data_IF_277525260792
#
_entry.id   IF_277525260792
#
_cell.length_a   1.000
_cell.length_b   1.000
_cell.length_c   1.000
_cell.angle_alpha   90.00
_cell.angle_beta   90.00
_cell.angle_gamma   90.00
#
_symmetry.space_group_name_H-M   'P 1'
#
loop_
_entity.id
_entity.type
_entity.pdbx_description
1 polymer ?
#
# COMPACT_ATOMS: atom_id res chain seq x y z
N UNK A 1 24.80 -1.26 -50.19
CA UNK A 1 25.04 -1.95 -49.21
C UNK A 1 24.79 -1.67 -47.61
N UNK A 2 25.95 -0.84 -47.38
CA UNK A 2 26.15 0.56 -46.07
C UNK A 2 24.37 0.57 -45.38
N UNK A 3 23.73 1.31 -46.29
CA UNK A 3 22.41 1.25 -45.71
C UNK A 3 21.08 0.16 -45.48
N UNK A 4 21.44 -0.60 -45.93
CA UNK A 4 20.39 -2.28 -45.37
C UNK A 4 21.06 -2.60 -44.23
N UNK A 5 22.13 -2.88 -44.58
CA UNK A 5 22.72 -3.43 -42.97
C UNK A 5 22.69 -2.59 -41.61
N UNK A 6 22.66 -1.11 -42.27
CA UNK A 6 22.51 -0.21 -40.77
C UNK A 6 21.08 -0.31 -40.35
N UNK A 7 20.07 -0.92 -41.76
CA UNK A 7 18.58 -0.95 -41.23
C UNK A 7 18.52 -2.00 -39.91
N UNK A 8 18.89 -3.06 -40.53
CA UNK A 8 18.79 -4.33 -40.00
C UNK A 8 19.78 -4.33 -38.53
N UNK A 9 20.76 -3.63 -38.32
CA UNK A 9 21.33 -3.49 -37.00
C UNK A 9 20.29 -2.62 -36.09
N UNK A 10 19.74 -1.64 -36.46
CA UNK A 10 18.97 -0.66 -35.75
C UNK A 10 17.99 -1.25 -35.70
N UNK A 11 16.93 -2.26 -36.64
CA UNK A 11 15.78 -3.23 -36.22
C UNK A 11 16.59 -4.44 -35.03
N UNK A 12 17.26 -4.66 -35.17
CA UNK A 12 17.70 -5.54 -33.86
C UNK A 12 18.34 -5.01 -32.58
N UNK A 13 18.55 -3.67 -32.56
CA UNK A 13 19.03 -2.97 -31.32
C UNK A 13 17.39 -2.78 -30.89
N UNK A 14 16.41 -2.23 -31.58
CA UNK A 14 15.38 -1.78 -31.14
C UNK A 14 14.41 -2.86 -30.84
N UNK A 15 14.49 -3.78 -31.50
CA UNK A 15 14.01 -5.59 -30.59
C UNK A 15 14.26 -5.94 -29.57
N UNK A 16 15.77 -5.89 -29.29
CA UNK A 16 16.45 -6.19 -28.44
C UNK A 16 16.16 -5.38 -27.07
N UNK A 17 15.62 -3.77 -26.99
CA UNK A 17 15.89 -3.01 -26.33
C UNK A 17 13.83 -3.31 -25.86
N UNK A 18 13.22 -3.83 -26.92
CA UNK A 18 11.83 -4.19 -26.53
C UNK A 18 11.62 -5.22 -26.03
N UNK A 19 12.51 -6.06 -26.13
CA UNK A 19 12.19 -6.93 -25.99
C UNK A 19 12.95 -7.69 -24.37
N UNK A 20 13.56 -6.75 -24.15
CA UNK A 20 14.66 -6.33 -22.80
C UNK A 20 13.98 -5.79 -21.86
N UNK A 21 12.83 -4.53 -21.94
CA UNK A 21 11.85 -3.66 -21.24
C UNK A 21 10.65 -4.76 -21.14
N UNK A 22 10.07 -5.29 -21.94
CA UNK A 22 9.15 -5.93 -22.09
C UNK A 22 9.15 -7.61 -20.76
N UNK A 23 10.69 -8.27 -20.94
CA UNK A 23 11.02 -8.99 -20.09
C UNK A 23 11.54 -8.20 -18.42
N UNK A 24 11.86 -7.10 -18.75
CA UNK A 24 12.40 -6.72 -17.70
C UNK A 24 11.19 -6.29 -16.85
N UNK A 25 9.76 -5.54 -17.36
CA UNK A 25 8.00 -4.99 -16.64
C UNK A 25 7.95 -6.52 -16.42
N UNK A 26 7.88 -7.52 -16.87
CA UNK A 26 7.36 -9.19 -15.98
C UNK A 26 7.86 -9.73 -15.18
N UNK A 27 9.79 -9.41 -14.97
CA UNK A 27 10.36 -10.25 -14.29
C UNK A 27 11.07 -9.42 -12.73
N UNK A 28 10.63 -8.10 -12.64
CA UNK A 28 10.78 -6.98 -11.61
C UNK A 28 9.21 -6.75 -11.14
N UNK A 29 9.19 -7.43 -10.03
CA UNK A 29 8.21 -6.54 -9.22
C UNK A 29 7.45 -5.39 -9.15
N UNK A 30 6.61 -5.11 -9.62
CA UNK A 30 5.64 -3.57 -9.33
C UNK A 30 5.81 -3.51 -7.90
N UNK A 31 6.60 -3.01 -7.46
CA UNK A 31 6.54 -2.11 -6.15
C UNK A 31 6.22 -0.63 -6.21
N UNK A 32 5.48 -0.17 -5.91
CA UNK A 32 5.01 1.37 -6.01
C UNK A 32 6.14 2.38 -4.80
N UNK A 33 6.59 1.53 -3.74
CA UNK A 33 7.54 2.19 -3.14
C UNK A 33 8.92 1.68 -3.44
N UNK A 34 9.22 1.09 -4.17
CA UNK A 34 10.61 0.45 -4.22
C UNK A 34 11.65 1.54 -4.48
N UNK A 35 11.42 3.14 -4.54
CA UNK A 35 12.47 4.15 -4.74
C UNK A 35 11.97 5.25 -4.10
N UNK A 36 10.67 5.46 -3.08
CA UNK A 36 10.01 6.04 -2.49
C UNK A 36 10.98 6.95 -1.59
N UNK A 37 10.85 8.18 -1.40
CA UNK A 37 11.64 8.52 0.24
C UNK A 37 10.40 9.23 0.58
N UNK A 38 9.83 9.37 1.91
CA UNK A 38 9.15 9.80 2.28
C UNK A 38 8.51 8.83 3.69
N UNK A 39 7.12 9.66 4.69
CA UNK A 39 6.28 8.85 5.52
C UNK A 39 5.48 7.72 5.09
N UNK A 40 5.52 6.94 5.77
CA UNK A 40 4.68 5.65 5.39
C UNK A 40 3.65 5.96 6.33
N UNK A 41 2.31 5.09 6.31
CA UNK A 41 1.39 4.81 6.49
C UNK A 41 0.61 5.43 8.01
N UNK A 42 1.75 5.23 8.94
CA UNK A 42 1.74 4.56 10.50
C UNK A 42 2.27 5.35 10.81
N UNK A 43 1.67 6.23 12.25
CA UNK A 43 2.31 7.13 12.85
C UNK A 43 1.75 6.68 14.89
N UNK A 44 2.68 6.90 15.72
CA UNK A 44 2.15 6.89 17.01
C UNK A 44 2.60 7.78 18.27
N UNK A 45 2.27 8.25 18.67
CA UNK A 45 2.41 9.19 19.68
C UNK A 45 3.15 8.69 21.47
N UNK A 46 4.44 9.41 21.65
CA UNK A 46 4.67 8.40 22.87
C UNK A 46 3.25 8.99 24.32
N UNK A 47 3.07 7.99 25.24
CA UNK A 47 2.54 8.76 26.23
C UNK A 47 2.42 10.14 27.28
N UNK A 48 3.92 10.28 26.99
CA UNK A 48 4.54 11.54 27.74
C UNK A 48 4.07 12.73 26.16
N UNK A 49 3.90 12.57 25.47
CA UNK A 49 3.86 13.74 24.42
C UNK A 49 4.61 14.68 24.06
N UNK A 50 6.04 13.41 24.35
CA UNK A 50 7.56 14.31 23.41
C UNK A 50 7.61 13.71 22.15
N UNK A 51 7.45 12.08 21.99
CA UNK A 51 7.95 11.77 20.78
C UNK A 51 6.74 11.29 19.90
N UNK A 52 7.24 11.11 18.84
CA UNK A 52 6.06 10.60 17.55
C UNK A 52 7.28 9.27 16.68
N UNK A 53 6.80 7.84 17.13
CA UNK A 53 6.83 7.09 16.02
C UNK A 53 6.32 6.83 14.99
N UNK A 54 7.06 6.59 13.65
CA UNK A 54 6.40 7.00 12.58
C UNK A 54 7.39 5.89 11.28
N UNK A 55 6.71 5.26 10.61
CA UNK A 55 7.34 4.53 9.52
C UNK A 55 7.06 5.33 8.64
N UNK A 56 8.62 5.69 7.76
CA UNK A 56 9.39 5.86 6.98
C UNK A 56 10.46 5.47 5.58
N UNK A 57 9.97 5.55 4.40
CA UNK A 57 10.84 5.11 3.81
C UNK A 57 11.74 6.08 3.35
N UNK A 58 13.25 5.23 2.98
CA UNK A 58 14.23 5.93 2.34
C UNK A 58 15.19 4.69 1.18
N UNK A 59 14.87 5.46 -0.11
CA UNK A 59 14.82 4.85 -1.25
C UNK A 59 14.67 3.55 -0.98
N UNK A 60 13.05 3.70 -0.82
CA UNK A 60 12.59 2.27 -0.83
C UNK A 60 12.41 1.07 0.60
N UNK A 61 13.07 1.70 1.29
CA UNK A 61 13.45 0.85 2.47
C UNK A 61 12.51 1.28 3.61
N UNK A 62 11.88 1.23 3.92
CA UNK A 62 10.69 1.18 5.08
C UNK A 62 11.41 0.67 6.22
N UNK A 63 11.83 2.01 7.62
CA UNK A 63 11.93 2.17 8.89
C UNK A 63 11.40 2.60 10.02
N UNK A 64 11.43 2.28 11.08
CA UNK A 64 10.82 3.36 12.13
C UNK A 64 11.97 4.15 12.47
N UNK A 65 11.13 5.43 12.39
CA UNK A 65 11.86 6.91 13.27
C UNK A 65 11.26 7.12 14.78
N UNK A 66 11.87 7.86 15.21
CA UNK A 66 11.27 8.57 16.65
C UNK A 66 11.72 9.90 15.86
N UNK A 67 10.57 10.62 16.17
CA UNK A 67 10.36 11.97 16.11
C UNK A 67 10.23 12.91 17.76
N UNK A 68 11.66 13.98 17.63
CA UNK A 68 11.44 14.56 18.82
C UNK A 68 10.11 15.81 18.80
N UNK A 69 9.27 15.86 19.61
CA UNK A 69 8.16 16.78 18.88
C UNK A 69 8.73 18.36 19.22
N UNK A 70 9.83 18.58 20.09
CA UNK A 70 9.91 19.84 21.22
C UNK A 70 10.97 20.27 20.03
N UNK A 71 12.13 19.74 19.48
CA UNK A 71 13.36 20.47 18.65
C UNK A 71 12.93 20.09 17.56
N UNK A 72 11.76 18.77 16.97
CA UNK A 72 12.41 18.62 15.49
C UNK A 72 13.20 17.30 15.08
N UNK A 73 14.39 17.01 15.99
CA UNK A 73 15.08 15.87 15.39
C UNK A 73 13.98 14.47 15.58
N UNK A 74 14.97 14.01 14.80
CA UNK A 74 14.43 12.30 14.09
C UNK A 74 15.77 11.51 14.25
N UNK A 75 15.08 10.32 14.95
CA UNK A 75 16.22 9.25 14.97
C UNK A 75 15.75 7.62 14.25
N UNK A 76 16.65 7.34 13.67
CA UNK A 76 16.24 5.93 13.25
C UNK A 76 16.13 4.83 14.02
N UNK A 77 14.92 4.09 14.88
CA UNK A 77 15.27 3.18 15.88
C UNK A 77 14.94 1.63 15.26
N UNK A 78 14.49 1.50 14.42
CA UNK A 78 14.15 -0.14 14.02
C UNK A 78 14.76 0.31 12.23
N UNK A 79 16.07 0.06 11.53
CA UNK A 79 16.57 -0.08 10.25
C UNK A 79 15.90 -1.38 9.91
N UNK A 80 15.32 -0.68 8.55
CA UNK A 80 15.24 -2.02 7.46
C UNK A 80 15.92 -3.10 7.39
N UNK A 81 15.77 -4.06 6.84
CA UNK A 81 16.60 -5.12 6.84
C UNK A 81 15.98 -5.98 5.52
N UNK A 82 15.86 -7.21 5.83
CA UNK A 82 15.35 -8.35 4.86
C UNK A 82 13.96 -7.71 4.81
N UNK A 83 13.03 -7.25 5.76
CA UNK A 83 12.20 -6.77 5.82
C UNK A 83 11.82 -5.60 6.08
N UNK A 84 10.50 -4.96 5.61
CA UNK A 84 10.16 -3.40 5.75
C UNK A 84 9.43 -3.34 7.17
N UNK A 85 9.55 -2.59 7.89
CA UNK A 85 9.24 -2.18 9.14
C UNK A 85 8.08 -0.71 9.14
N UNK A 86 6.89 -1.30 9.82
CA UNK A 86 5.70 -0.38 10.29
C UNK A 86 5.05 -0.60 11.05
N UNK A 87 4.18 0.25 11.26
CA UNK A 87 3.00 0.19 12.42
C UNK A 87 3.43 0.42 13.76
N UNK A 88 4.14 1.10 14.24
CA UNK A 88 4.54 1.43 15.83
C UNK A 88 3.71 1.68 16.38
N UNK A 89 3.87 1.07 17.63
CA UNK A 89 2.60 1.18 18.72
C UNK A 89 3.38 1.53 19.79
N UNK A 90 3.52 2.67 20.77
CA UNK A 90 4.29 2.61 22.45
C UNK A 90 3.55 1.94 23.12
N UNK A 91 4.37 1.01 24.01
CA UNK A 91 4.55 0.78 25.28
C UNK A 91 3.36 1.50 26.01
N UNK A 92 2.59 1.77 26.86
CA UNK A 92 2.12 2.47 27.52
C UNK A 92 2.75 2.78 29.07
N UNK A 93 3.82 2.15 28.94
CA UNK A 93 5.01 2.90 29.76
C UNK A 93 6.09 3.73 29.24
N UNK A 94 5.53 4.39 27.90
CA UNK A 94 6.79 4.87 27.17
C UNK A 94 7.94 4.37 26.55
N UNK A 95 8.24 3.28 26.94
CA UNK A 95 9.61 3.22 26.70
C UNK A 95 10.02 2.29 25.91
N UNK A 96 9.07 1.19 24.95
CA UNK A 96 9.28 0.36 24.12
C UNK A 96 8.01 0.75 23.34
N UNK A 97 8.02 0.00 22.21
CA UNK A 97 7.17 -0.18 20.90
C UNK A 97 6.78 -1.21 20.63
N UNK A 98 5.60 -1.69 19.83
CA UNK A 98 5.35 -3.18 19.08
C UNK A 98 5.63 -2.22 17.54
N UNK A 99 6.08 -2.90 16.31
CA UNK A 99 5.60 -3.01 15.67
C UNK A 99 5.83 -4.42 14.62
N UNK A 100 5.49 -4.07 13.24
CA UNK A 100 4.95 -5.31 11.91
C UNK A 100 6.59 -5.41 11.17
N UNK A 101 7.24 -6.69 10.95
CA UNK A 101 8.09 -6.70 9.89
C UNK A 101 7.80 -7.26 8.85
N UNK A 102 7.30 -6.57 7.88
CA UNK A 102 7.09 -7.43 6.38
C UNK A 102 7.84 -7.80 5.77
N UNK A 103 7.96 -9.36 5.70
CA UNK A 103 8.59 -9.85 5.18
C UNK A 103 8.52 -9.97 3.38
N UNK A 104 9.07 -10.32 2.40
CA UNK A 104 9.43 -10.08 0.92
C UNK A 104 7.85 -10.73 0.27
N UNK A 105 7.42 -11.34 0.93
CA UNK A 105 5.95 -12.70 0.52
C UNK A 105 4.70 -11.69 1.32
N UNK A 106 4.69 -10.26 1.66
CA UNK A 106 4.26 -9.57 2.49
C UNK A 106 3.67 -10.28 3.93
N UNK A 107 4.31 -10.94 4.64
CA UNK A 107 3.84 -11.71 6.01
C UNK A 107 4.38 -10.98 7.26
N UNK A 108 3.10 -9.96 7.51
CA UNK A 108 3.98 -9.25 8.95
C UNK A 108 3.62 -10.53 9.79
N UNK A 109 5.05 -10.17 10.58
CA UNK A 109 6.03 -10.59 11.80
C UNK A 109 5.75 -9.68 12.64
N UNK A 110 5.09 -10.05 14.11
CA UNK A 110 5.16 -8.82 15.33
C UNK A 110 6.17 -9.01 16.03
N UNK A 111 6.87 -7.93 16.35
CA UNK A 111 8.07 -7.45 17.16
C UNK A 111 7.37 -6.56 18.09
N UNK A 112 8.37 -6.99 19.34
CA UNK A 112 8.67 -5.64 20.32
C UNK A 112 10.16 -5.13 20.23
N UNK A 113 9.91 -3.64 20.73
CA UNK A 113 11.44 -3.21 20.53
C UNK A 113 11.49 -2.86 22.37
N UNK A 114 12.53 -3.42 23.27
CA UNK A 114 12.01 -2.78 24.89
C UNK A 114 12.09 -1.66 24.86
N UNK A 115 13.44 -0.77 24.27
CA UNK A 115 13.85 0.56 23.92
C UNK A 115 14.79 0.87 22.71
N UNK A 116 14.59 2.42 22.49
CA UNK A 116 15.60 2.62 21.48
C UNK A 116 16.89 2.38 21.39
N UNK A 117 17.39 1.35 20.21
CA UNK A 117 18.93 0.70 20.80
C UNK A 117 19.24 -0.40 21.13
N UNK A 118 18.26 -0.93 21.80
CA UNK A 118 17.95 -2.44 21.75
C UNK A 118 18.18 -3.30 20.78
N UNK A 119 17.81 -5.26 21.00
CA UNK A 119 17.62 -5.75 20.09
C UNK A 119 15.92 -6.07 19.71
N UNK A 120 15.35 -5.87 19.28
CA UNK A 120 13.88 -6.16 18.57
C UNK A 120 13.52 -7.67 19.45
N UNK A 121 12.31 -8.33 20.15
CA UNK A 121 12.12 -9.57 20.13
C UNK A 121 11.13 -9.85 19.27
N UNK A 122 11.27 -10.53 18.70
CA UNK A 122 10.04 -11.22 17.80
C UNK A 122 8.95 -11.71 19.09
N UNK A 123 7.59 -11.65 18.39
CA UNK A 123 6.41 -12.06 19.12
C UNK A 123 6.12 -13.02 18.35
N UNK A 124 5.74 -13.13 17.14
CA UNK A 124 5.05 -14.11 16.46
C UNK A 124 6.07 -14.71 15.29
N UNK A 125 5.80 -15.90 15.23
CA UNK A 125 6.53 -16.87 14.03
C UNK A 125 6.18 -16.52 12.43
N UNK A 126 7.30 -16.77 11.44
CA UNK A 126 6.46 -16.69 10.17
C UNK A 126 5.70 -17.46 9.30
N UNK A 127 5.39 -18.44 10.54
CA UNK A 127 3.59 -19.39 9.70
C UNK A 127 2.66 -18.92 10.22
N UNK A 128 2.79 -17.18 10.72
CA UNK A 128 1.58 -16.72 10.72
C UNK A 128 1.46 -15.14 10.34
N UNK A 129 0.40 -14.71 10.17
CA UNK A 129 0.03 -13.30 9.35
C UNK A 129 -0.63 -12.70 10.15
N UNK A 130 0.01 -11.17 10.90
CA UNK A 130 -0.58 -10.29 11.85
C UNK A 130 -1.00 -9.80 10.68
N UNK A 131 -2.69 -9.50 11.26
CA UNK A 131 -3.18 -7.74 10.91
C UNK A 131 -3.09 -6.56 11.43
N UNK A 132 -3.21 -6.58 12.42
CA UNK A 132 -3.53 -5.58 13.85
C UNK A 132 -3.23 -6.37 15.20
N UNK A 133 -2.20 -5.30 15.78
CA UNK A 133 -1.88 -5.92 17.26
C UNK A 133 -1.83 -4.73 17.91
N UNK A 134 -2.22 -4.97 19.80
CA UNK A 134 -2.25 -3.88 20.55
C UNK A 134 -2.14 -4.39 21.58
N UNK A 135 -0.94 -3.49 22.72
CA UNK A 135 -0.80 -3.69 24.11
C UNK A 135 -1.36 -3.23 25.15
N UNK A 136 -1.62 -4.42 25.60
CA UNK A 136 -2.13 -4.67 27.18
C UNK A 136 -2.37 -2.97 27.78
N UNK A 137 -2.70 -2.48 29.21
CA UNK A 137 -2.56 -1.37 29.26
C UNK A 137 -1.71 -1.61 30.42
N UNK A 138 -1.82 -2.75 30.97
CA UNK A 138 -0.70 -3.03 31.95
C UNK A 138 0.99 -3.10 31.01
N UNK A 139 1.22 -3.40 29.75
CA UNK A 139 2.44 -3.29 28.95
C UNK A 139 2.80 -4.71 29.20
N UNK A 140 1.82 -5.42 29.31
CA UNK A 140 2.63 -7.00 29.69
C UNK A 140 2.54 -8.12 28.37
N UNK A 141 1.19 -7.65 27.61
CA UNK A 141 0.54 -8.67 26.73
C UNK A 141 -0.10 -7.51 25.76
N UNK A 142 0.51 -8.48 24.41
CA UNK A 142 -0.08 -8.05 23.12
C UNK A 142 -1.17 -8.58 22.52
N UNK A 143 -1.98 -8.42 22.28
CA UNK A 143 -3.00 -9.16 21.76
C UNK A 143 -3.33 -8.67 19.81
N UNK A 144 -3.34 -9.72 19.43
CA UNK A 144 -3.18 -9.29 17.86
C UNK A 144 -4.10 -10.25 16.85
N UNK A 145 -4.51 -9.84 15.55
CA UNK A 145 -5.11 -10.66 14.98
C UNK A 145 -4.24 -11.71 13.90
N UNK A 146 -4.66 -12.48 14.01
CA UNK A 146 -3.76 -12.94 12.56
C UNK A 146 -4.03 -14.75 12.22
N UNK A 147 -3.95 -14.78 10.72
CA UNK A 147 -4.08 -15.83 10.46
C UNK A 147 -2.55 -16.93 10.25
N UNK A 148 -2.63 -18.39 10.05
CA UNK A 148 -1.79 -19.16 8.61
C UNK A 148 -1.34 -18.53 7.52
N UNK A 149 -0.15 -18.05 7.69
CA UNK A 149 0.70 -17.41 6.65
C UNK A 149 0.30 -18.12 5.18
N UNK A 150 0.25 -19.70 5.38
CA UNK A 150 0.01 -20.45 4.43
C UNK A 150 -1.36 -20.22 3.79
N UNK A 151 -2.55 -19.24 4.20
CA UNK A 151 -3.64 -19.03 3.96
C UNK A 151 -3.93 -17.82 3.46
N UNK A 152 -2.73 -17.06 4.00
CA UNK A 152 -3.30 -15.14 3.76
C UNK A 152 -2.66 -15.05 2.26
N UNK A 153 -3.80 -14.08 1.37
CA UNK A 153 -3.18 -14.37 -0.11
C UNK A 153 -4.39 -15.33 -0.50
N UNK A 154 -4.45 -16.12 -0.26
CA UNK A 154 -5.17 -17.57 -1.23
C UNK A 154 -6.50 -16.75 -1.36
N UNK A 155 -6.75 -17.51 -2.98
CA UNK A 155 -8.33 -16.87 -3.52
C UNK A 155 -9.65 -16.98 -2.44
N UNK A 156 -10.55 -16.88 -2.42
CA UNK A 156 -11.30 -16.80 -1.91
C UNK A 156 -11.99 -18.69 -2.07
N UNK A 157 -12.22 -19.17 -1.22
CA UNK A 157 -12.54 -20.82 -1.08
C UNK A 157 -11.92 -21.82 -1.71
N UNK A 158 -10.32 -21.25 -1.09
CA UNK A 158 -9.46 -21.61 -0.91
C UNK A 158 -8.34 -21.95 0.37
N UNK A 159 -8.67 -21.10 1.28
CA UNK A 159 -8.28 -20.59 2.83
C UNK A 159 -8.98 -21.71 3.42
N UNK A 160 -8.42 -22.51 4.06
CA UNK A 160 -8.55 -23.99 5.10
C UNK A 160 -9.11 -22.92 6.52
N UNK A 161 -8.29 -22.36 6.78
CA UNK A 161 -8.57 -21.33 8.23
C UNK A 161 -8.85 -19.73 8.13
N UNK A 162 -9.32 -19.38 8.87
CA UNK A 162 -9.23 -17.83 9.27
C UNK A 162 -8.59 -17.08 10.02
N UNK A 163 -9.26 -15.55 10.04
CA UNK A 163 -8.63 -14.71 11.36
C UNK A 163 -9.02 -15.31 12.44
N UNK A 164 -8.01 -15.05 13.77
CA UNK A 164 -8.51 -15.06 15.02
C UNK A 164 -8.00 -13.85 15.78
N UNK A 165 -8.34 -14.18 17.07
CA UNK A 165 -7.62 -13.40 18.11
C UNK A 165 -6.99 -14.12 19.15
N UNK A 166 -5.47 -13.64 19.11
CA UNK A 166 -4.33 -14.36 19.69
C UNK A 166 -3.92 -13.36 20.85
N UNK A 167 -2.93 -14.13 21.93
CA UNK A 167 -2.01 -13.42 23.13
C UNK A 167 -1.28 -13.64 23.10
N UNK A 168 -0.17 -12.67 22.99
CA UNK A 168 1.13 -13.49 23.60
C UNK A 168 2.09 -12.45 24.52
N UNK A 169 2.61 -13.11 25.47
CA UNK A 169 2.60 -12.49 27.02
C UNK A 169 4.20 -11.88 26.50
N UNK A 170 5.00 -10.81 26.74
CA UNK A 170 6.04 -10.21 26.26
C UNK A 170 7.50 -10.58 27.42
N UNK A 171 7.57 -11.18 27.89
CA UNK A 171 8.24 -11.47 29.06
C UNK A 171 8.62 -12.98 29.00
N UNK A 172 7.48 -13.79 28.88
CA UNK A 172 7.57 -15.16 28.95
C UNK A 172 7.40 -15.78 27.68
N UNK A 173 6.85 -15.67 26.64
CA UNK A 173 6.73 -15.80 25.27
C UNK A 173 5.22 -16.95 25.20
N UNK A 174 4.49 -16.59 26.10
CA UNK A 174 2.95 -17.28 26.49
C UNK A 174 2.45 -17.16 25.19
N UNK A 175 2.01 -17.86 24.42
CA UNK A 175 1.33 -17.98 23.28
C UNK A 175 -0.12 -18.46 23.67
N UNK A 176 -1.31 -18.09 23.45
CA UNK A 176 -2.64 -18.47 23.29
C UNK A 176 -3.64 -17.97 21.99
N UNK A 177 -4.44 -18.70 21.81
CA UNK A 177 -5.37 -18.53 20.73
C UNK A 177 -6.91 -18.47 21.69
N UNK A 178 -7.29 -17.01 21.53
CA UNK A 178 -8.54 -16.68 22.08
C UNK A 178 -9.87 -16.87 21.76
N UNK A 179 -9.83 -17.28 20.64
CA UNK A 179 -11.33 -17.34 19.66
C UNK A 179 -11.32 -18.13 18.64
N UNK A 180 -11.70 -19.23 18.03
CA UNK A 180 -11.95 -20.51 17.03
C UNK A 180 -13.23 -20.36 16.44
N UNK A 181 -12.99 -18.85 15.56
CA UNK A 181 -14.04 -18.18 14.27
C UNK A 181 -13.24 -18.68 13.31
N UNK A 182 -12.08 -18.06 12.56
CA UNK A 182 -11.80 -18.78 11.60
C UNK A 182 -12.38 -17.62 10.25
N UNK A 183 -12.75 -16.35 10.81
CA UNK A 183 -13.29 -15.20 10.34
C UNK A 183 -12.55 -14.81 8.83
N UNK A 184 -12.93 -14.78 8.06
CA UNK A 184 -12.87 -14.10 6.24
C UNK A 184 -12.22 -13.15 6.85
N UNK A 185 -12.91 -11.78 7.35
CA UNK A 185 -12.70 -10.66 7.57
C UNK A 185 -12.58 -10.51 9.24
N UNK A 186 -11.57 -10.08 9.84
CA UNK A 186 -11.59 -9.21 11.36
C UNK A 186 -10.21 -8.05 11.10
N UNK A 187 -11.53 -7.07 12.06
CA UNK A 187 -10.55 -5.72 12.02
C UNK A 187 -10.21 -5.00 13.02
N UNK A 188 -9.72 -3.78 13.32
CA UNK A 188 -10.30 -2.52 14.34
C UNK A 188 -10.21 -3.37 15.83
N UNK A 189 -9.13 -4.27 15.76
CA UNK A 189 -8.92 -4.34 17.25
C UNK A 189 -8.74 -3.26 17.83
N UNK A 190 -9.51 -3.64 19.33
CA UNK A 190 -9.01 -2.40 20.57
C UNK A 190 -9.41 -3.10 21.69
N UNK A 191 -9.07 -2.58 22.79
CA UNK A 191 -9.34 -2.99 24.14
C UNK A 191 -9.93 -1.96 25.06
N UNK A 192 -10.80 -2.25 26.21
CA UNK A 192 -11.32 -1.36 27.24
C UNK A 192 -10.10 -1.07 28.23
N UNK A 193 -10.01 0.42 28.84
CA UNK A 193 -9.16 0.86 29.96
C UNK A 193 -8.63 0.15 30.67
N UNK A 194 -9.39 -1.09 31.40
CA UNK A 194 -9.56 -1.70 32.25
C UNK A 194 -8.46 -3.30 32.03
N UNK A 195 -8.70 -3.69 30.49
CA UNK A 195 -7.61 -4.50 30.03
C UNK A 195 -8.86 -5.69 30.14
N UNK A 196 -10.06 -5.71 30.28
CA UNK A 196 -10.90 -7.16 30.58
C UNK A 196 -11.79 -7.27 29.24
N UNK A 197 -12.09 -6.55 28.16
CA UNK A 197 -12.64 -6.13 26.92
C UNK A 197 -11.97 -6.50 25.65
N UNK A 198 -11.58 -6.90 24.69
CA UNK A 198 -11.40 -6.68 23.41
C UNK A 198 -12.39 -6.00 22.73
N UNK A 199 -12.36 -5.40 21.22
CA UNK A 199 -13.63 -4.62 20.56
C UNK A 199 -12.82 -5.20 19.02
N UNK A 200 -13.56 -5.42 18.08
CA UNK A 200 -13.13 -6.01 16.91
C UNK A 200 -14.23 -6.03 16.27
N UNK A 201 -14.48 -5.68 14.45
CA UNK A 201 -15.16 -5.99 13.50
C UNK A 201 -14.92 -6.88 12.57
N UNK A 202 -16.18 -7.21 12.15
CA UNK A 202 -15.83 -8.52 11.13
C UNK A 202 -16.99 -9.19 10.53
N UNK A 203 -16.52 -9.97 9.12
CA UNK A 203 -17.82 -9.96 7.88
C UNK A 203 -18.93 -11.05 9.19
N UNK A 204 -18.70 -12.05 9.27
CA UNK A 204 -19.65 -13.00 10.10
C UNK A 204 -20.78 -12.54 10.63
N UNK A 205 -20.71 -11.45 11.07
CA UNK A 205 -21.79 -10.41 11.70
C UNK A 205 -22.19 -9.12 11.16
N UNK A 206 -21.91 -9.07 9.94
CA UNK A 206 -22.03 -8.11 9.47
C UNK A 206 -20.94 -6.99 9.81
N UNK A 207 -21.15 -5.64 9.68
CA UNK A 207 -20.69 -4.45 10.17
C UNK A 207 -20.64 -4.19 11.58
N UNK A 208 -20.87 -5.10 12.32
CA UNK A 208 -20.84 -5.02 13.83
C UNK A 208 -19.81 -5.06 14.36
N UNK A 209 -19.57 -4.67 15.74
CA UNK A 209 -18.57 -4.36 16.31
C UNK A 209 -18.85 -5.30 17.13
N UNK A 210 -17.60 -6.27 17.83
CA UNK A 210 -18.14 -7.75 18.70
C UNK A 210 -17.48 -7.31 19.63
N UNK A 211 -17.53 -6.85 21.06
CA UNK A 211 -17.08 -7.19 22.05
C UNK A 211 -16.80 -8.48 22.87
N UNK A 212 -15.49 -8.76 23.11
CA UNK A 212 -15.02 -10.39 24.04
C UNK A 212 -14.36 -9.95 25.05
N UNK A 213 -15.13 -10.53 26.29
CA UNK A 213 -14.48 -10.87 27.44
C UNK A 213 -13.70 -11.56 27.79
N UNK A 214 -12.43 -11.44 28.04
CA UNK A 214 -11.04 -11.77 28.24
C UNK A 214 -11.30 -13.04 29.12
N UNK A 215 -11.41 -12.53 30.54
CA UNK A 215 -11.66 -13.99 31.66
C UNK A 215 -12.53 -14.84 31.22
N UNK A 216 -14.14 -14.54 30.72
CA UNK A 216 -14.87 -15.65 30.44
C UNK A 216 -14.98 -16.14 29.20
N UNK A 217 -14.35 -15.82 27.81
CA UNK A 217 -15.01 -15.63 26.27
C UNK A 217 -16.28 -15.20 26.48
N UNK A 218 -16.81 -14.47 26.32
CA UNK A 218 -18.03 -14.46 26.08
C UNK A 218 -17.71 -12.87 25.06
N UNK A 219 -19.18 -13.12 23.85
CA UNK A 219 -18.98 -12.25 22.73
C UNK A 219 -20.59 -11.74 23.41
N UNK A 220 -20.15 -10.47 22.66
CA UNK A 220 -21.16 -9.30 22.44
C UNK A 220 -21.61 -8.68 21.58
N UNK A 221 -22.58 -8.58 20.54
CA UNK A 221 -22.54 -7.86 19.41
C UNK A 221 -23.17 -6.67 20.17
N UNK A 222 -22.40 -5.13 19.44
CA UNK A 222 -22.57 -3.99 19.49
C UNK A 222 -23.04 -3.60 18.40
N UNK A 223 -24.25 -3.10 17.84
CA UNK A 223 -24.99 -2.92 16.18
C UNK A 223 -24.50 -1.46 16.71
N UNK A 224 -23.59 -1.01 16.40
CA UNK A 224 -23.05 0.43 16.30
C UNK A 224 -24.40 1.22 15.14
N UNK A 225 -25.07 1.82 15.67
CA UNK A 225 -26.57 1.66 14.51
C UNK A 225 -25.63 3.19 13.88
N UNK A 226 -25.07 3.70 14.05
CA UNK A 226 -24.90 5.26 13.70
C UNK A 226 -23.44 5.70 13.17
N UNK A 227 -22.24 4.45 13.37
CA UNK A 227 -21.37 4.68 12.44
C UNK A 227 -21.56 4.41 10.98
N UNK A 228 -21.00 4.76 10.04
CA UNK A 228 -21.02 4.94 8.63
C UNK A 228 -20.26 3.60 8.51
N UNK A 229 -20.83 2.64 7.10
CA UNK A 229 -20.44 1.64 6.61
C UNK A 229 -19.21 1.25 6.27
N UNK A 230 -17.69 2.23 6.22
CA UNK A 230 -16.67 2.34 5.77
C UNK A 230 -15.61 3.49 7.15
N UNK A 231 -15.06 2.38 8.01
CA UNK A 231 -14.52 3.17 9.15
C UNK A 231 -13.25 2.56 9.27
N UNK A 232 -12.07 3.24 9.12
CA UNK A 232 -10.84 2.41 9.05
C UNK A 232 -9.60 3.00 10.30
N UNK A 233 -8.76 2.68 10.55
CA UNK A 233 -7.59 3.00 11.65
C UNK A 233 -8.61 3.54 12.98
N UNK A 234 -9.16 2.60 13.24
CA UNK A 234 -10.07 2.87 15.41
C UNK A 234 -9.04 3.47 16.01
N UNK A 235 -8.93 4.50 16.88
CA UNK A 235 -8.20 4.52 17.48
C UNK A 235 -8.75 5.02 19.21
N UNK A 236 -8.03 4.40 19.87
CA UNK A 236 -9.02 4.82 21.50
C UNK A 236 -8.27 5.75 22.01
N UNK A 237 -8.91 7.28 22.57
CA UNK A 237 -7.99 7.75 23.56
C UNK A 237 -7.34 6.95 24.91
N UNK A 238 -6.69 7.43 25.61
CA UNK A 238 -6.03 6.96 26.64
C UNK A 238 -7.07 6.76 27.60
N UNK A 239 -7.95 7.28 27.75
CA UNK A 239 -8.76 7.03 28.53
C UNK A 239 -10.43 6.80 28.82
N UNK A 240 -10.19 5.79 27.13
CA UNK A 240 -11.51 5.23 26.93
C UNK A 240 -12.44 5.89 26.57
N UNK A 241 -12.83 7.47 26.16
CA UNK A 241 -13.72 8.10 26.43
C UNK A 241 -14.12 8.96 25.16
N UNK A 242 -13.03 8.86 24.46
CA UNK A 242 -13.20 9.10 23.11
C UNK A 242 -12.69 7.78 21.84
N UNK A 243 -13.80 7.72 20.87
CA UNK A 243 -12.80 6.83 19.55
C UNK A 243 -12.87 7.78 18.54
N UNK A 244 -11.17 7.94 18.02
CA UNK A 244 -10.64 8.54 16.74
C UNK A 244 -10.61 7.60 15.41
N UNK A 245 -11.29 7.97 14.18
CA UNK A 245 -11.17 6.88 13.09
C UNK A 245 -11.38 7.81 11.61
N UNK A 246 -10.68 7.38 11.00
CA UNK A 246 -11.32 7.55 9.33
C UNK A 246 -12.41 7.12 8.77
N UNK A 247 -13.36 8.08 8.13
CA UNK A 247 -14.32 7.08 7.27
C UNK A 247 -14.82 8.36 5.93
N UNK A 248 -15.11 7.85 4.96
CA UNK A 248 -15.34 8.59 4.01
C UNK A 248 -16.59 9.58 4.11
N UNK A 249 -16.24 10.54 3.59
CA UNK A 249 -16.99 12.12 3.60
C UNK A 249 -17.56 12.29 2.23
N UNK A 250 -17.66 11.73 0.91
CA UNK A 250 -18.46 11.92 -0.29
C UNK A 250 -17.30 11.80 -1.21
N UNK A 251 -17.40 12.51 -2.10
CA UNK A 251 -16.57 12.57 -3.49
C UNK A 251 -16.17 13.81 -3.79
N UNK A 252 -14.72 14.10 -4.43
CA UNK A 252 -13.96 15.10 -4.88
C UNK A 252 -14.96 15.49 -6.67
N UNK A 253 -14.58 16.47 -6.92
CA UNK A 253 -15.18 17.09 -8.31
C UNK A 253 -14.50 15.95 -9.67
N UNK A 254 -13.66 14.95 -9.33
CA UNK A 254 -13.20 14.02 -10.29
C UNK A 254 -13.49 12.21 -10.13
N UNK A 255 -14.51 12.56 -9.09
CA UNK A 255 -15.33 11.34 -8.57
C UNK A 255 -14.18 10.45 -7.82
N UNK A 256 -13.60 10.92 -7.28
CA UNK A 256 -12.13 10.12 -5.84
C UNK A 256 -12.81 10.80 -4.53
N UNK A 257 -13.55 9.48 -3.74
CA UNK A 257 -13.31 9.26 -2.22
C UNK A 257 -12.75 10.41 -1.25
N UNK A 258 -13.35 10.90 -0.48
CA UNK A 258 -12.48 12.07 0.61
C UNK A 258 -12.68 11.10 1.56
N UNK A 259 -11.86 11.09 2.15
CA UNK A 259 -11.77 10.56 3.62
C UNK A 259 -11.44 11.63 4.68
N UNK A 260 -12.14 11.76 6.09
CA UNK A 260 -12.08 12.73 6.80
C UNK A 260 -11.93 12.12 8.03
N UNK A 261 -11.17 12.69 9.35
CA UNK A 261 -11.11 12.46 10.50
C UNK A 261 -12.31 12.66 11.14
N UNK A 262 -12.42 11.46 12.31
CA UNK A 262 -13.95 11.71 12.60
C UNK A 262 -13.86 11.21 14.43
N UNK A 263 -14.38 11.84 15.04
CA UNK A 263 -14.65 11.58 16.16
C UNK A 263 -15.86 11.17 17.34
N UNK A 264 -15.84 10.43 18.04
CA UNK A 264 -16.89 9.63 18.61
C UNK A 264 -16.59 9.56 20.43
N UNK A 265 -17.54 9.97 20.69
CA UNK A 265 -17.66 9.72 22.73
C UNK A 265 -18.29 8.53 22.61
N UNK A 266 -17.33 7.58 23.72
CA UNK A 266 -17.84 6.41 23.35
C UNK A 266 -19.11 6.17 24.09
N UNK A 267 -19.07 6.73 25.28
CA UNK A 267 -20.48 6.37 26.40
C UNK A 267 -21.90 6.86 25.50
N UNK A 268 -21.61 8.25 24.98
CA UNK A 268 -23.19 8.75 24.23
C UNK A 268 -23.44 8.06 22.49
N UNK A 269 -22.15 8.09 21.81
CA UNK A 269 -22.17 6.94 20.43
C UNK A 269 -22.32 8.78 20.07
N UNK A 270 -22.00 9.57 20.09
CA UNK A 270 -22.15 10.93 19.31
C UNK A 270 -21.15 11.17 18.69
N UNK A 271 -21.33 11.58 16.96
CA UNK A 271 -19.97 11.63 15.83
C UNK A 271 -19.75 13.06 16.16
N UNK A 272 -18.69 13.70 15.67
CA UNK A 272 -18.10 14.80 15.14
C UNK A 272 -17.38 14.53 14.08
N UNK A 273 -17.45 15.54 13.16
CA UNK A 273 -16.40 15.24 12.27
C UNK A 273 -14.98 16.42 12.51
N UNK A 274 -13.52 15.78 12.37
CA UNK A 274 -12.58 16.94 12.94
C UNK A 274 -12.01 17.58 11.51
N UNK A 275 -12.18 17.13 10.63
CA UNK A 275 -10.69 17.56 9.73
C UNK A 275 -12.04 17.62 8.22
N UNK A 276 -11.91 18.53 7.78
CA UNK A 276 -12.42 18.99 6.23
C UNK A 276 -11.35 19.23 5.14
N UNK A 277 -10.18 18.37 4.96
CA UNK A 277 -9.13 18.53 3.98
C UNK A 277 -9.11 18.21 2.53
N UNK A 278 -10.55 17.96 2.76
CA UNK A 278 -11.18 17.56 0.87
C UNK A 278 -10.00 16.40 0.17
N UNK A 279 -9.22 15.82 0.89
CA UNK A 279 -8.78 14.73 0.09
C UNK A 279 -8.71 13.24 0.86
N UNK A 280 -7.61 12.95 1.73
CA UNK A 280 -7.70 11.58 2.36
C UNK A 280 -6.07 12.05 3.76
N UNK A 281 -6.68 11.51 4.86
CA UNK A 281 -6.18 11.87 6.01
C UNK A 281 -6.60 10.21 6.40
N UNK A 282 -4.93 10.26 7.37
CA UNK A 282 -4.84 8.44 8.09
C UNK A 282 -3.98 8.37 9.03
N UNK A 283 -4.11 7.59 9.81
CA UNK A 283 -3.48 7.52 11.02
C UNK A 283 -3.61 8.30 12.33
N UNK A 284 -4.59 8.31 12.56
CA UNK A 284 -5.07 9.47 13.62
C UNK A 284 -4.19 8.68 14.99
N UNK A 285 -3.60 10.01 15.68
CA UNK A 285 -3.01 9.64 16.97
C UNK A 285 -3.38 10.45 18.19
N UNK A 286 -4.09 10.14 19.21
CA UNK A 286 -3.94 10.94 20.77
C UNK A 286 -2.79 11.43 21.28
N UNK A 287 -2.88 12.66 21.52
CA UNK A 287 -1.59 13.08 22.61
C UNK A 287 -2.50 12.67 24.09
N UNK A 288 -1.35 12.62 25.01
CA UNK A 288 -2.51 11.92 26.15
C UNK A 288 -2.61 13.25 26.94
N UNK A 289 -1.62 14.39 26.97
CA UNK A 289 -1.70 15.57 28.06
C UNK A 289 -2.00 16.55 27.05
N UNK A 290 -2.33 16.64 26.17
CA UNK A 290 -3.05 17.74 25.34
C UNK A 290 -4.04 17.79 24.38
N UNK A 291 -5.16 18.68 24.08
CA UNK A 291 -6.57 18.09 23.64
C UNK A 291 -6.34 18.52 22.29
N UNK A 292 -5.39 17.44 21.58
CA UNK A 292 -5.30 17.35 20.18
C UNK A 292 -4.88 15.96 19.29
N UNK A 293 -5.02 15.83 18.59
CA UNK A 293 -4.51 14.97 17.75
C UNK A 293 -3.15 14.73 16.31
N UNK A 294 -2.60 14.40 16.57
CA UNK A 294 -1.38 14.03 14.96
C UNK A 294 -2.54 12.89 14.23
N UNK A 295 -1.90 13.25 12.66
CA UNK A 295 -2.66 12.27 11.89
C UNK A 295 -1.77 12.45 10.74
N UNK A 296 -1.81 11.65 9.57
CA UNK A 296 -1.10 11.79 8.14
C UNK A 296 -2.37 12.41 6.78
N UNK A 297 -1.92 13.20 6.79
CA UNK A 297 -2.65 14.00 5.78
C UNK A 297 -2.24 13.51 3.93
N UNK A 298 -2.49 13.03 3.41
CA UNK A 298 -2.20 12.75 2.11
C UNK A 298 -2.65 13.46 0.94
N UNK A 299 -1.47 14.35 0.31
CA UNK A 299 -1.25 15.44 -0.64
C UNK A 299 -1.83 14.66 -1.82
N UNK A 300 -1.48 13.64 -2.31
CA UNK A 300 -1.46 13.17 -4.10
C UNK A 300 -2.57 12.34 -3.95
N UNK A 301 -3.89 12.09 -2.96
CA UNK A 301 -4.59 10.92 -2.79
C UNK A 301 -5.47 10.94 -3.97
N UNK A 302 -5.42 9.80 -4.85
CA UNK A 302 -5.48 8.43 -4.84
C UNK A 302 -4.01 7.78 -5.07
N UNK A 303 -2.81 8.48 -5.42
CA UNK A 303 -1.73 8.12 -6.40
C UNK A 303 -1.26 7.22 -5.04
N UNK A 304 0.04 6.29 -5.89
CA UNK A 304 0.53 5.58 -5.35
C UNK A 304 2.02 5.79 -5.98
N UNK A 305 3.26 5.96 -4.77
CA UNK A 305 3.09 5.81 -3.89
C UNK A 305 2.59 7.47 -3.25
N UNK A 306 2.30 6.88 -2.00
CA UNK A 306 1.32 7.94 -1.09
C UNK A 306 2.48 9.22 -0.77
N UNK A 307 1.85 10.50 -1.15
CA UNK A 307 2.75 11.27 -0.03
C UNK A 307 1.90 11.95 0.66
N UNK A 308 2.49 11.86 2.25
CA UNK A 308 2.25 11.93 3.04
C UNK A 308 2.72 13.38 4.17
N UNK A 309 1.57 14.29 4.72
CA UNK A 309 2.06 15.63 5.83
C UNK A 309 1.86 14.99 6.91
N UNK A 310 2.58 15.15 7.96
CA UNK A 310 2.33 14.87 9.19
C UNK A 310 1.78 16.19 9.79
N UNK A 311 0.54 16.09 10.35
CA UNK A 311 -0.31 17.00 10.73
C UNK A 311 -0.87 16.85 11.83
N UNK A 312 -1.44 18.17 12.76
CA UNK A 312 -2.20 18.02 13.94
C UNK A 312 -3.44 18.68 13.81
N UNK A 313 -4.71 18.12 14.76
CA UNK A 313 -5.85 18.97 14.92
C UNK A 313 -6.09 19.01 16.43
N UNK A 314 -7.09 19.91 16.87
CA UNK A 314 -7.53 20.02 17.92
C UNK A 314 -9.01 18.88 18.16
N UNK A 315 -8.56 18.65 19.30
CA UNK A 315 -10.20 17.42 19.18
C UNK A 315 -11.51 18.42 18.89
N UNK A 316 -11.77 19.60 19.25
CA UNK A 316 -12.46 20.56 18.76
C UNK A 316 -12.82 20.68 17.37
N UNK A 317 -11.89 20.04 16.43
CA UNK A 317 -11.92 20.23 15.37
C UNK A 317 -10.83 21.93 14.84
N UNK A 318 -11.02 22.33 13.71
CA UNK A 318 -10.08 23.56 13.11
C UNK A 318 -8.88 22.86 11.71
N UNK A 319 -8.35 24.31 12.03
CA UNK A 319 -7.48 24.22 10.71
C UNK A 319 -6.46 23.53 11.29
N UNK A 320 -5.45 22.29 10.34
CA UNK A 320 -4.68 21.44 10.45
C UNK A 320 -3.50 22.22 10.40
N UNK A 321 -2.50 22.00 11.75
CA UNK A 321 -1.30 22.15 11.70
C UNK A 321 0.06 21.76 11.58
N UNK A 322 1.01 21.86 10.46
CA UNK A 322 1.93 21.11 10.16
C UNK A 322 2.96 20.57 11.68
N UNK A 323 3.59 19.33 11.49
CA UNK A 323 4.69 19.12 12.38
C UNK A 323 6.06 18.78 11.82
N UNK A 324 6.56 19.65 11.95
CA UNK A 324 8.10 19.89 11.43
C UNK A 324 9.07 19.39 11.81
N UNK A 325 9.15 17.87 11.28
CA UNK A 325 10.57 16.85 11.86
C UNK A 325 11.59 16.92 10.95
N UNK A 326 12.72 16.83 11.35
CA UNK A 326 14.25 17.15 10.12
C UNK A 326 14.09 15.59 9.67
N UNK A 327 13.23 15.35 8.74
CA UNK A 327 13.24 13.70 7.97
C UNK A 327 14.22 13.88 6.96
N UNK A 328 14.77 12.66 7.25
CA UNK A 328 16.43 12.03 6.32
C UNK A 328 15.83 12.67 4.97
N UNK A 329 16.90 12.65 4.30
CA UNK A 329 16.77 13.00 2.45
C UNK A 329 17.36 12.26 2.18
N UNK A 330 17.03 11.92 0.72
CA UNK A 330 17.70 11.27 -0.32
C UNK A 330 18.62 11.50 -0.74
N UNK A 331 19.67 10.59 -1.12
CA UNK A 331 21.05 10.42 -1.43
C UNK A 331 21.17 11.26 -2.45
N UNK A 332 21.95 12.31 -3.49
CA UNK A 332 21.66 13.30 -4.24
C UNK A 332 21.81 12.21 -5.15
N UNK A 333 20.34 12.10 -6.25
CA UNK A 333 20.69 11.45 -7.65
C UNK A 333 19.54 9.85 -7.62
N UNK A 334 18.81 10.36 -8.78
CA UNK A 334 18.33 9.02 -9.17
C UNK A 334 18.78 7.83 -9.37
N UNK A 335 19.31 6.54 -8.41
CA UNK A 335 19.68 5.56 -8.75
C UNK A 335 19.75 5.04 -9.88
N UNK A 336 20.84 4.03 -10.80
CA UNK A 336 20.59 3.58 -11.88
C UNK A 336 19.61 3.03 -12.10
N UNK A 337 19.03 2.10 -10.81
CA UNK A 337 17.96 0.85 -11.27
C UNK A 337 16.74 2.20 -11.22
N UNK A 338 16.01 3.11 -9.76
CA UNK A 338 15.39 3.95 -10.59
C UNK A 338 15.31 4.41 -11.72
N UNK A 339 16.38 4.84 -12.31
CA UNK A 339 16.13 5.62 -13.59
C UNK A 339 15.85 4.07 -14.70
N UNK A 340 16.09 3.16 -14.56
CA UNK A 340 15.91 2.11 -15.42
C UNK A 340 14.48 1.67 -15.41
N UNK A 341 13.72 1.83 -13.95
CA UNK A 341 12.35 1.37 -13.90
C UNK A 341 11.45 2.67 -14.42
N UNK A 342 11.84 3.85 -14.30
CA UNK A 342 11.27 5.20 -14.81
C UNK A 342 11.27 4.72 -16.34
N UNK A 343 12.03 3.44 -16.87
CA UNK A 343 12.20 4.58 -18.36
C UNK A 343 11.50 3.07 -18.76
N UNK A 344 11.40 2.08 -18.10
CA UNK A 344 10.51 0.58 -18.24
C UNK A 344 8.95 0.94 -18.28
N UNK A 345 8.00 1.66 -19.09
CA UNK A 345 6.75 2.16 -18.83
C UNK A 345 6.28 2.27 -20.33
N UNK A 346 4.57 2.26 -19.93
CA UNK A 346 3.59 1.97 -21.18
C UNK A 346 4.46 2.83 -22.65
N UNK A 347 4.94 4.24 -22.25
CA UNK A 347 5.13 5.12 -22.86
C UNK A 347 6.48 4.15 -23.98
N UNK A 348 7.11 3.87 -23.09
CA UNK A 348 8.61 3.71 -23.72
C UNK A 348 8.96 2.61 -24.75
N UNK A 349 7.69 1.42 -24.11
CA UNK A 349 6.91 0.60 -24.70
C UNK A 349 6.42 0.43 -26.13
N UNK A 350 5.50 1.94 -26.05
CA UNK A 350 4.67 2.28 -27.50
C UNK A 350 5.30 2.72 -28.42
N UNK A 351 6.84 3.25 -27.63
CA UNK A 351 7.57 4.15 -29.32
C UNK A 351 8.63 2.96 -29.32
N UNK A 352 9.50 2.14 -28.71
CA UNK A 352 9.96 1.15 -29.19
C UNK A 352 9.31 0.33 -30.50
N UNK A 353 8.08 -0.13 -30.09
CA UNK A 353 7.25 -1.12 -30.92
C UNK A 353 6.78 -0.30 -31.92
N UNK A 354 6.62 1.05 -31.77
CA UNK A 354 6.31 1.73 -33.52
C UNK A 354 7.46 1.99 -34.04
N UNK A 355 8.80 2.53 -33.58
CA UNK A 355 9.91 2.42 -34.50
C UNK A 355 10.40 1.22 -34.68
N UNK A 356 10.34 -0.17 -34.21
CA UNK A 356 10.70 -1.46 -34.38
C UNK A 356 10.05 -1.68 -35.39
N UNK A 357 8.76 -1.75 -35.81
CA UNK A 357 7.69 -1.53 -36.66
C UNK A 357 7.68 -0.59 -37.94
N UNK A 358 8.14 0.96 -37.98
CA UNK A 358 8.59 1.71 -38.82
C UNK A 358 9.52 1.51 -39.31
N UNK A 359 10.61 1.05 -38.95
CA UNK A 359 12.12 0.57 -39.12
C UNK A 359 11.57 -0.51 -39.98
N UNK A 360 10.82 -1.38 -39.31
CA UNK A 360 11.14 -2.79 -40.03
C UNK A 360 10.12 -2.21 -41.91
N UNK A 361 8.68 -1.51 -41.48
CA UNK A 361 8.39 -0.77 -43.25
C UNK A 361 9.68 -0.06 -44.11
N UNK A 362 10.63 0.42 -43.71
CA UNK A 362 11.64 1.02 -44.56
C UNK A 362 12.39 0.01 -44.29
N UNK A 363 12.70 -1.15 -44.09
CA UNK A 363 13.56 -2.31 -44.69
C UNK A 363 12.58 -3.24 -45.56
N UNK A 364 11.30 -3.57 -45.27
CA UNK A 364 10.80 -4.57 -46.22
C UNK A 364 10.09 -3.75 -47.53
N UNK A 365 9.84 -2.28 -47.51
CA UNK A 365 9.24 -1.59 -48.65
C UNK A 365 10.45 -1.50 -49.56
N UNK A 366 12.19 -1.86 -49.56
CA UNK A 366 13.11 -2.39 -50.54
C UNK A 366 13.38 -3.59 -50.95
N UNK A 367 12.01 -4.57 -50.67
CA UNK A 367 11.87 -5.72 -51.04
C UNK A 367 10.66 -5.84 -51.09
N UNK A 368 9.84 -4.70 -51.86
CA UNK A 368 8.21 -4.73 -52.05
C UNK A 368 7.22 -4.79 -51.48
N UNK A 369 7.67 -5.08 -49.86
CA UNK A 369 6.56 -5.59 -48.87
C UNK A 369 6.55 -4.81 -48.01
N UNK A 370 6.22 -3.62 -48.30
CA UNK A 370 6.30 -2.39 -47.58
C UNK A 370 4.73 -3.10 -46.07
N UNK A 371 3.83 -3.28 -46.41
CA UNK A 371 2.80 -3.46 -45.50
C UNK A 371 2.98 -4.56 -45.05
N UNK A 372 3.79 -5.81 -44.95
CA UNK A 372 4.36 -6.71 -44.04
C UNK A 372 4.44 -6.40 -42.41
N UNK A 373 4.71 -5.99 -41.83
CA UNK A 373 5.13 -5.60 -41.29
C UNK A 373 4.19 -5.04 -40.28
N UNK A 374 3.39 -4.21 -41.15
CA UNK A 374 1.71 -3.96 -41.03
C UNK A 374 0.87 -5.05 -40.65
N UNK A 375 1.13 -5.77 -41.21
CA UNK A 375 0.09 -7.05 -41.37
C UNK A 375 0.50 -8.06 -40.21
N UNK A 376 1.61 -7.94 -39.78
CA UNK A 376 2.21 -8.65 -38.53
C UNK A 376 2.12 -8.09 -37.12
N UNK A 377 1.74 -6.84 -37.10
CA UNK A 377 1.10 -5.85 -36.41
C UNK A 377 -0.10 -6.07 -36.27
N UNK A 378 -1.21 -5.97 -37.01
CA UNK A 378 -2.36 -6.56 -36.63
C UNK A 378 -2.99 -7.89 -36.14
N UNK A 379 -1.97 -9.24 -37.05
CA UNK A 379 -2.03 -10.63 -36.47
C UNK A 379 -1.71 -10.29 -34.85
N UNK A 380 -0.44 -9.69 -34.83
CA UNK A 380 -0.36 -9.97 -33.03
C UNK A 380 -1.60 -9.27 -31.82
N UNK A 381 -2.26 -7.93 -32.51
CA UNK A 381 -3.52 -7.39 -31.55
C UNK A 381 -4.38 -8.54 -32.02
N UNK A 382 -4.62 -9.17 -32.88
CA UNK A 382 -5.72 -10.12 -33.13
C UNK A 382 -5.62 -11.52 -31.98
N UNK A 383 -4.16 -11.55 -32.07
CA UNK A 383 -3.62 -12.88 -31.38
C UNK A 383 -4.30 -12.27 -29.77
N UNK A 384 -3.54 -11.23 -29.43
CA UNK A 384 -3.86 -10.99 -28.27
C UNK A 384 -5.32 -10.40 -27.47
N UNK A 385 -6.30 -9.67 -28.48
CA UNK A 385 -7.81 -10.23 -28.23
C UNK A 385 -8.29 -11.51 -27.96
N UNK A 386 -7.99 -12.42 -29.08
CA UNK A 386 -7.91 -13.93 -28.87
C UNK A 386 -7.71 -14.28 -27.62
N UNK A 387 -6.70 -14.14 -27.10
CA UNK A 387 -6.16 -14.50 -25.26
C UNK A 387 -6.51 -13.74 -24.43
N UNK A 388 -7.42 -12.66 -24.78
CA UNK A 388 -8.08 -12.07 -23.55
C UNK A 388 -9.51 -12.97 -23.79
N UNK A 389 -10.34 -13.44 -25.08
CA UNK A 389 -11.61 -13.87 -24.79
C UNK A 389 -11.35 -15.54 -24.13
N UNK A 390 -10.45 -16.06 -24.13
CA UNK A 390 -9.71 -17.43 -23.20
C UNK A 390 -9.86 -16.77 -22.11
N UNK A 391 -9.28 -15.93 -22.16
CA UNK A 391 -8.47 -15.79 -20.31
C UNK A 391 -9.87 -15.35 -19.70
N UNK A 392 -11.12 -14.50 -20.35
CA UNK A 392 -12.32 -14.48 -19.22
C UNK A 392 -12.73 -15.32 -18.16
N UNK A 393 -12.57 -16.82 -18.56
CA UNK A 393 -13.35 -17.77 -18.37
C UNK A 393 -12.74 -18.60 -16.94
N UNK A 394 -10.91 -17.70 -17.00
CA UNK A 394 -10.37 -18.06 -15.94
C UNK A 394 -10.17 -16.98 -14.52
N UNK A 395 -9.02 -15.87 -15.49
CA UNK A 395 -9.27 -15.26 -14.78
C UNK A 395 -9.81 -13.65 -15.58
N UNK A 396 -10.54 -13.06 -15.09
CA UNK A 396 -11.06 -11.51 -15.60
C UNK A 396 -9.86 -10.49 -15.70
N UNK A 397 -9.37 -10.13 -14.40
CA UNK A 397 -8.51 -8.96 -14.59
C UNK A 397 -7.41 -9.30 -15.49
N UNK A 398 -6.89 -10.63 -15.88
CA UNK A 398 -6.33 -10.99 -16.86
C UNK A 398 -6.86 -10.31 -18.57
N UNK A 399 -8.35 -10.76 -18.39
CA UNK A 399 -8.74 -10.22 -19.86
C UNK A 399 -9.11 -8.88 -20.02
N UNK A 400 -9.03 -8.21 -19.21
CA UNK A 400 -9.35 -6.91 -18.86
C UNK A 400 -7.90 -6.83 -19.33
N UNK A 401 -6.90 -6.81 -18.87
CA UNK A 401 -5.35 -6.04 -19.27
C UNK A 401 -5.36 -6.31 -20.61
N UNK A 402 -5.39 -8.20 -21.21
CA UNK A 402 -5.39 -8.33 -22.31
C UNK A 402 -6.23 -7.78 -23.35
N UNK A 403 -7.43 -7.28 -23.23
CA UNK A 403 -8.50 -6.53 -24.04
C UNK A 403 -7.45 -5.35 -24.24
N UNK A 404 -7.37 -4.19 -23.34
CA UNK A 404 -6.71 -2.90 -23.04
C UNK A 404 -5.48 -2.77 -23.92
N UNK A 405 -4.70 -4.00 -23.70
CA UNK A 405 -3.54 -4.21 -25.03
C UNK A 405 -3.72 -4.12 -26.36
N UNK A 406 -4.62 -5.02 -26.20
CA UNK A 406 -5.20 -5.17 -27.83
C UNK A 406 -5.62 -4.11 -28.82
N UNK A 407 -6.32 -3.06 -28.12
CA UNK A 407 -6.96 -1.84 -28.58
C UNK A 407 -5.74 -0.89 -28.97
N UNK A 408 -4.59 -0.88 -27.76
CA UNK A 408 -3.53 0.01 -28.32
C UNK A 408 -2.69 -0.58 -29.55
N UNK A 409 -2.64 -2.22 -29.62
CA UNK A 409 -2.04 -2.50 -30.85
C UNK A 409 -2.63 -2.37 -31.79
N UNK A 410 -3.71 -2.37 -31.89
CA UNK A 410 -4.83 -2.03 -32.69
C UNK A 410 -4.49 -0.23 -33.64
N UNK A 411 -4.17 0.24 -32.00
CA UNK A 411 -4.04 1.56 -32.36
C UNK A 411 -2.61 2.40 -33.32
N UNK A 412 -1.97 1.09 -32.39
CA UNK A 412 -0.28 0.85 -33.64
C UNK A 412 -0.55 0.74 -34.65
N UNK A 413 -1.41 -0.11 -35.07
CA UNK A 413 -1.28 -0.84 -36.39
C UNK A 413 -2.00 0.04 -37.41
N UNK A 414 -2.84 1.17 -37.09
CA UNK A 414 -3.56 2.06 -37.66
C UNK A 414 -2.59 3.19 -38.04
N UNK A 415 -1.75 3.06 -37.22
CA UNK A 415 -0.23 4.78 -37.16
C UNK A 415 0.65 4.09 -37.70
N UNK A 416 1.02 3.01 -38.30
CA UNK A 416 1.67 1.96 -39.17
C UNK A 416 1.35 1.95 -40.45
N UNK A 417 -0.17 1.49 -40.57
CA UNK A 417 -0.61 2.03 -41.80
C UNK A 417 -0.45 3.08 -42.75
N UNK A 418 -0.81 4.35 -42.07
CA UNK A 418 -1.04 5.62 -42.10
C UNK A 418 0.54 5.82 -42.21
N UNK A 419 1.61 5.81 -41.90
CA UNK A 419 3.03 5.63 -42.27
C UNK A 419 3.33 5.01 -43.15
N UNK A 420 2.90 3.57 -43.44
CA UNK A 420 3.16 2.52 -44.49
C UNK A 420 2.99 3.35 -45.82
N UNK A 421 1.84 3.89 -45.97
CA UNK A 421 1.12 4.40 -47.03
C UNK A 421 1.85 5.73 -47.67
N UNK A 422 2.18 6.69 -46.70
CA UNK A 422 2.77 7.80 -46.28
C UNK A 422 4.03 7.76 -47.39
N UNK A 423 4.82 6.43 -46.58
CA UNK A 423 6.39 6.21 -46.79
C UNK A 423 6.56 5.82 -48.33
N UNK A 424 5.41 4.81 -48.98
CA UNK A 424 5.30 3.62 -50.07
C UNK A 424 5.13 5.01 -51.35
N UNK A 425 3.99 6.34 -51.02
CA UNK A 425 3.86 7.23 -51.76
C UNK A 425 5.02 8.17 -52.17
N UNK A 426 5.70 7.95 -50.82
CA UNK A 426 7.13 9.61 -50.85
C UNK A 426 8.23 8.78 -51.40
N UNK A 427 8.42 7.69 -51.23
CA UNK A 427 9.55 6.91 -51.91
C UNK A 427 9.60 6.52 -53.29
N UNK A 428 8.50 6.52 -53.95
CA UNK A 428 8.02 6.26 -54.50
C UNK A 428 8.17 7.03 -55.98
N UNK A 429 8.22 8.15 -56.07
CA UNK A 429 8.25 9.56 -56.44
C UNK A 429 10.39 10.19 -56.82
N UNK A 430 10.74 9.11 -56.14
CA UNK A 430 12.05 9.38 -55.66
C UNK A 430 13.23 8.42 -56.63
N UNK A 431 12.43 8.05 -57.79
CA UNK A 431 13.26 7.26 -58.84
C UNK A 431 13.21 7.75 -60.21
#
# INVERSE_FOLDING_TARGET
MKKRSVLLILIGIVALLFIGTVSYGILTPNNAYQHHTGLGESIDISPDDEHLAFSYYKDGEQSIYLGNLENGSTEEVVPSGTAQNSHPEFSPDGKGMIYFASQEDGVNILHYLPAPGDEPIQLTSDDMHVFEAIISPDGNTVYYIAMPSADFNQPPGKQDNGSDIHRVDIDSDSHEKLTDKDAYDMRGLNMSQDGETLYYAGSDAGEVMTSYDIETGEEAEYHVSDLPDYVSQPTLSQNGAQLAYVAQDGENENGTFIYELFLMNTESGETEQLTDYGASVASPAFFTHTNRLALLAEEDWPSEPSEFELMTVSENGGDLTSIDLALPQDGNGIGFWAFIDRMVNAVTLSVLYLLMFGLSIAYMHMHNRTYLPVIISAVVAGLTLIGAIIAVASNPWMAIGLTTLAIWLAGFTLILWIFAFVYRRMAGKAI
#
